data_IF_528027617646
#
_entry.id   IF_528027617646
#
_cell.length_a   1.000
_cell.length_b   1.000
_cell.length_c   1.000
_cell.angle_alpha   90.00
_cell.angle_beta   90.00
_cell.angle_gamma   90.00
#
_symmetry.space_group_name_H-M   'P 1'
#
loop_
_entity.id
_entity.type
_entity.pdbx_description
1 polymer ?
#
# COMPACT_ATOMS: atom_id res chain seq x y z
N UNK A 1 3.74 -28.05 -19.45
CA UNK A 1 2.46 -27.91 -18.72
C UNK A 1 1.34 -28.25 -19.46
N UNK A 2 1.20 -27.57 -21.00
CA UNK A 2 0.29 -27.61 -21.88
C UNK A 2 0.13 -29.42 -22.41
N UNK A 3 0.88 -30.22 -22.50
CA UNK A 3 0.79 -31.43 -23.15
C UNK A 3 -0.15 -32.23 -21.97
N UNK A 4 0.20 -31.80 -20.32
CA UNK A 4 -0.39 -32.59 -19.98
C UNK A 4 -2.37 -32.22 -19.70
N UNK A 5 -2.13 -30.49 -19.65
CA UNK A 5 -3.67 -30.00 -19.98
C UNK A 5 -4.87 -30.55 -21.20
N UNK A 6 -3.87 -30.85 -22.08
CA UNK A 6 -4.29 -31.58 -23.53
C UNK A 6 -4.66 -32.93 -23.27
N UNK A 7 -4.06 -33.69 -22.13
CA UNK A 7 -4.31 -34.89 -22.28
C UNK A 7 -5.42 -35.20 -21.33
N UNK A 8 -5.84 -34.51 -19.91
CA UNK A 8 -6.81 -34.28 -18.94
C UNK A 8 -7.75 -33.88 -19.55
N UNK A 9 -8.11 -33.30 -21.00
CA UNK A 9 -9.29 -32.51 -21.60
C UNK A 9 -10.15 -33.53 -22.72
N UNK A 10 -8.56 -34.70 -22.69
CA UNK A 10 -8.74 -35.40 -24.43
C UNK A 10 -9.52 -36.97 -23.57
N UNK A 11 -10.84 -37.55 -24.43
CA UNK A 11 -11.09 -38.43 -24.07
C UNK A 11 -11.03 -39.60 -24.22
N UNK A 12 -9.26 -39.66 -24.05
CA UNK A 12 -9.11 -41.10 -24.31
C UNK A 12 -8.62 -41.80 -22.48
N UNK A 13 -8.51 -43.30 -22.18
CA UNK A 13 -8.55 -44.24 -21.62
C UNK A 13 -7.34 -44.51 -20.18
N UNK A 14 -6.09 -43.07 -20.76
CA UNK A 14 -5.18 -42.98 -19.73
C UNK A 14 -5.55 -41.82 -18.63
N UNK A 15 -6.59 -41.45 -18.33
CA UNK A 15 -7.67 -40.72 -17.69
C UNK A 15 -6.89 -40.50 -16.17
N UNK A 16 -6.67 -41.51 -15.55
CA UNK A 16 -6.73 -41.82 -13.89
C UNK A 16 -5.39 -41.44 -13.52
N UNK A 17 -3.91 -41.76 -14.54
CA UNK A 17 -2.61 -41.46 -13.74
C UNK A 17 -2.32 -40.27 -14.12
N UNK A 18 -3.36 -39.04 -15.16
CA UNK A 18 -3.32 -37.65 -15.08
C UNK A 18 -4.08 -36.91 -14.28
N UNK A 19 -5.20 -37.46 -13.91
CA UNK A 19 -5.49 -36.58 -12.94
C UNK A 19 -5.09 -37.18 -11.15
N UNK A 20 -4.55 -38.19 -11.33
CA UNK A 20 -3.03 -38.25 -9.97
C UNK A 20 -2.46 -37.22 -9.71
N UNK A 21 -2.12 -37.51 -11.14
CA UNK A 21 -0.60 -36.01 -11.04
C UNK A 21 -1.32 -34.88 -10.71
N UNK A 22 -1.94 -34.79 -11.38
CA UNK A 22 -2.61 -32.91 -10.99
C UNK A 22 -3.13 -33.03 -9.46
N UNK A 23 -3.66 -34.16 -8.60
CA UNK A 23 -3.44 -34.33 -7.64
C UNK A 23 -2.44 -34.52 -6.67
N UNK A 24 -1.38 -34.43 -7.22
CA UNK A 24 -0.17 -34.07 -6.32
C UNK A 24 0.41 -33.13 -7.07
N UNK A 25 -0.08 -32.64 -7.96
CA UNK A 25 0.30 -30.80 -8.13
C UNK A 25 -0.15 -30.48 -6.99
N UNK A 26 -1.14 -30.23 -6.37
CA UNK A 26 -1.47 -29.27 -4.95
C UNK A 26 -1.26 -30.39 -3.61
N UNK A 27 -0.35 -30.85 -3.34
CA UNK A 27 0.60 -31.66 -2.48
C UNK A 27 1.12 -30.60 -1.33
N UNK A 28 2.08 -29.64 -2.64
CA UNK A 28 3.16 -29.10 -1.62
C UNK A 28 2.27 -27.71 -0.85
N UNK A 29 1.46 -27.25 -1.23
CA UNK A 29 0.12 -26.03 -0.52
C UNK A 29 -1.04 -26.82 0.43
N UNK A 30 -0.72 -28.05 -0.04
CA UNK A 30 -1.83 -28.45 1.21
C UNK A 30 -0.87 -29.14 2.39
N UNK A 31 0.51 -28.70 2.41
CA UNK A 31 1.34 -29.34 3.36
C UNK A 31 1.02 -28.12 4.78
N UNK A 32 1.02 -28.68 6.34
CA UNK A 32 0.56 -28.21 7.18
C UNK A 32 1.59 -27.07 8.21
N UNK A 33 1.34 -25.96 7.91
CA UNK A 33 2.19 -24.84 8.92
C UNK A 33 2.55 -23.75 7.56
N UNK A 34 3.13 -23.19 7.96
CA UNK A 34 3.48 -21.21 7.15
C UNK A 34 5.20 -21.85 6.08
N UNK A 35 5.00 -21.60 5.34
CA UNK A 35 6.06 -21.19 4.39
C UNK A 35 6.80 -19.99 4.81
N UNK A 36 8.32 -19.90 4.75
CA UNK A 36 8.93 -20.70 5.40
C UNK A 36 9.63 -21.57 6.03
N UNK A 37 9.01 -21.24 7.19
CA UNK A 37 9.56 -21.39 8.67
C UNK A 37 9.11 -22.64 8.91
N UNK A 38 8.09 -23.30 8.65
CA UNK A 38 7.55 -24.44 8.79
C UNK A 38 7.43 -25.71 8.35
N UNK A 39 7.53 -25.30 6.55
CA UNK A 39 8.10 -25.87 5.75
C UNK A 39 8.49 -25.04 4.43
N UNK A 40 9.14 -25.74 3.78
CA UNK A 40 10.06 -25.37 2.56
C UNK A 40 9.59 -26.05 0.70
N UNK A 41 8.51 -25.90 0.53
CA UNK A 41 7.83 -26.53 -0.30
C UNK A 41 6.53 -25.91 -0.96
N UNK A 42 5.86 -25.37 -0.56
CA UNK A 42 5.08 -24.56 -1.11
C UNK A 42 5.40 -24.04 -2.28
N UNK A 43 6.16 -22.78 -1.99
CA UNK A 43 6.83 -22.32 -3.13
C UNK A 43 6.82 -22.84 -4.31
N UNK A 44 7.17 -23.96 -4.40
CA UNK A 44 7.23 -25.27 -5.80
C UNK A 44 6.16 -25.05 -5.82
N UNK A 45 4.88 -25.40 -5.16
CA UNK A 45 3.68 -25.66 -5.26
C UNK A 45 2.77 -24.31 -6.10
N UNK A 46 3.26 -23.30 -5.73
CA UNK A 46 3.18 -22.07 -6.05
C UNK A 46 3.49 -22.09 -7.80
N UNK A 47 4.46 -22.02 -7.65
CA UNK A 47 5.20 -21.92 -9.34
C UNK A 47 4.27 -23.13 -10.24
N UNK A 48 4.00 -24.00 -9.62
CA UNK A 48 3.62 -25.26 -10.55
C UNK A 48 2.19 -25.11 -11.52
N UNK A 49 1.80 -24.28 -10.09
CA UNK A 49 0.30 -23.73 -10.66
C UNK A 49 0.21 -22.26 -11.57
N UNK A 50 1.00 -21.82 -11.11
CA UNK A 50 1.17 -20.45 -12.00
C UNK A 50 1.29 -20.64 -13.59
N UNK A 51 2.65 -21.63 -13.99
CA UNK A 51 2.47 -22.37 -14.76
C UNK A 51 1.55 -23.08 -15.34
N UNK A 52 0.73 -23.77 -14.99
CA UNK A 52 -1.04 -24.11 -15.53
C UNK A 52 -1.57 -23.73 -15.89
N UNK A 53 -1.74 -22.39 -15.01
CA UNK A 53 -3.23 -21.64 -15.25
C UNK A 53 -2.53 -20.83 -16.76
N UNK A 54 -1.22 -20.36 -16.89
CA UNK A 54 -0.87 -19.88 -17.85
C UNK A 54 -0.65 -20.67 -19.12
N UNK A 55 -1.27 -22.11 -19.01
CA UNK A 55 -0.66 -22.94 -20.24
C UNK A 55 -1.52 -22.40 -21.43
N UNK A 56 -1.58 -22.38 -22.63
CA UNK A 56 -2.35 -21.59 -23.68
C UNK A 56 -3.49 -22.68 -24.04
N UNK A 57 -3.50 -23.93 -23.49
CA UNK A 57 -4.16 -25.49 -23.59
C UNK A 57 -5.65 -24.47 -22.32
N UNK A 58 -4.99 -24.26 -21.67
CA UNK A 58 -5.98 -23.80 -20.47
C UNK A 58 -6.55 -22.94 -20.39
N UNK A 59 -6.47 -21.62 -21.67
CA UNK A 59 -6.98 -20.55 -22.27
C UNK A 59 -8.09 -21.04 -23.16
N UNK A 60 -7.69 -22.14 -24.02
CA UNK A 60 -8.22 -22.31 -25.29
C UNK A 60 -9.29 -23.41 -24.92
N UNK A 61 -10.01 -23.60 -23.56
CA UNK A 61 -10.85 -24.89 -23.52
C UNK A 61 -12.12 -24.16 -23.45
N UNK A 62 -12.76 -23.91 -25.06
CA UNK A 62 -14.04 -23.61 -25.52
C UNK A 62 -14.43 -24.81 -25.94
N UNK A 63 -13.60 -25.95 -25.35
CA UNK A 63 -14.15 -27.01 -26.08
C UNK A 63 -14.87 -27.80 -25.63
N UNK A 64 -16.20 -27.95 -26.50
CA UNK A 64 -17.17 -28.87 -26.51
C UNK A 64 -17.59 -30.48 -25.35
N UNK A 65 -16.72 -30.73 -24.13
CA UNK A 65 -16.93 -32.40 -23.44
C UNK A 65 -17.15 -31.59 -22.22
N UNK A 66 -18.27 -31.65 -21.37
CA UNK A 66 -19.02 -31.03 -20.29
C UNK A 66 -18.37 -31.51 -19.25
N UNK A 67 -18.02 -33.17 -19.16
CA UNK A 67 -17.47 -34.09 -17.99
C UNK A 67 -15.77 -34.05 -18.00
N UNK A 68 -15.07 -33.31 -18.72
CA UNK A 68 -13.86 -33.22 -18.40
C UNK A 68 -13.68 -32.04 -17.14
N UNK A 69 -14.60 -30.65 -17.98
CA UNK A 69 -14.36 -29.64 -17.59
C UNK A 69 -14.36 -29.58 -16.08
N UNK A 70 -14.85 -30.18 -15.36
CA UNK A 70 -15.75 -30.80 -14.50
C UNK A 70 -14.68 -30.78 -13.05
N UNK A 71 -13.42 -31.52 -14.18
CA UNK A 71 -12.52 -31.85 -13.04
C UNK A 71 -11.52 -30.79 -13.03
N UNK A 72 -10.95 -30.07 -14.02
CA UNK A 72 -10.15 -29.23 -14.22
C UNK A 72 -10.73 -27.66 -13.26
N UNK A 73 -11.71 -27.44 -13.33
CA UNK A 73 -12.77 -26.03 -12.20
C UNK A 73 -12.76 -26.96 -10.82
N UNK A 74 -12.64 -28.79 -10.98
CA UNK A 74 -12.87 -28.57 -8.96
C UNK A 74 -11.58 -28.90 -8.42
N UNK A 75 -10.08 -29.06 -9.64
CA UNK A 75 -8.67 -29.17 -8.97
C UNK A 75 -8.48 -27.66 -8.99
N UNK A 76 -8.68 -27.05 -9.86
CA UNK A 76 -8.27 -25.66 -9.90
C UNK A 76 -9.06 -24.32 -8.69
N UNK A 77 -10.34 -24.55 -7.78
CA UNK A 77 -10.62 -24.31 -6.92
C UNK A 77 -10.60 -25.08 -5.46
N UNK A 78 -9.44 -26.39 -5.74
CA UNK A 78 -9.23 -27.22 -4.41
C UNK A 78 -7.52 -25.95 -4.75
N UNK A 79 -7.09 -26.06 -5.56
CA UNK A 79 -5.88 -25.22 -5.72
C UNK A 79 -6.09 -23.70 -4.81
N UNK A 80 -7.06 -22.88 -5.28
CA UNK A 80 -7.41 -21.78 -4.57
C UNK A 80 -7.56 -21.77 -3.08
N UNK A 81 -8.57 -22.70 -2.54
CA UNK A 81 -8.03 -22.96 -1.47
C UNK A 81 -7.38 -23.05 -0.59
N UNK A 82 -6.63 -24.02 -1.20
CA UNK A 82 -4.88 -24.55 -0.60
C UNK A 82 -3.94 -22.99 -0.53
N UNK A 83 -3.96 -22.23 -1.66
CA UNK A 83 -3.27 -21.12 -2.36
C UNK A 83 -3.95 -20.09 -1.09
N UNK A 84 -4.97 -19.74 -0.98
CA UNK A 84 -5.84 -18.60 0.21
C UNK A 84 -5.46 -19.07 1.62
N UNK A 85 -5.63 -20.21 1.68
CA UNK A 85 -5.09 -20.59 3.31
C UNK A 85 -3.23 -20.52 3.63
N UNK A 86 -2.73 -20.47 2.45
CA UNK A 86 -1.08 -20.79 2.74
C UNK A 86 -0.60 -18.73 2.51
N UNK A 87 -1.82 -17.79 2.32
CA UNK A 87 -0.99 -16.61 1.74
C UNK A 87 -2.27 -16.08 3.03
N UNK A 88 -2.86 -16.66 4.09
CA UNK A 88 -2.98 -16.04 5.30
C UNK A 88 -1.69 -15.92 6.33
N UNK A 89 -2.07 -14.53 7.03
CA UNK A 89 -0.55 -14.53 7.65
C UNK A 89 -1.58 -15.42 9.10
N UNK A 90 0.27 -15.78 9.90
CA UNK A 90 -0.12 -16.63 11.14
C UNK A 90 -0.67 -16.32 12.05
N UNK A 91 -1.34 -16.85 12.70
CA UNK A 91 -2.25 -15.97 13.93
C UNK A 91 -1.72 -15.68 14.83
N UNK A 92 -0.88 -15.98 14.91
CA UNK A 92 0.26 -14.85 16.20
C UNK A 92 1.20 -14.48 15.81
N UNK A 93 0.51 -13.47 15.18
CA UNK A 93 1.81 -12.11 15.04
C UNK A 93 2.83 -11.52 15.39
N UNK A 94 2.95 -11.99 16.86
CA UNK A 94 3.74 -11.32 17.79
C UNK A 94 5.47 -12.18 17.21
N UNK A 95 4.98 -13.46 17.34
CA UNK A 95 5.96 -14.38 17.04
C UNK A 95 6.30 -14.17 15.39
N UNK A 96 5.42 -14.02 14.24
CA UNK A 96 5.45 -13.53 12.97
C UNK A 96 7.00 -11.92 13.09
N UNK A 97 6.36 -11.60 14.20
CA UNK A 97 7.51 -9.96 13.89
C UNK A 97 8.84 -10.05 14.56
N UNK A 98 8.61 -10.55 15.85
CA UNK A 98 9.71 -10.80 16.40
C UNK A 98 10.42 -11.87 16.73
N UNK A 99 10.04 -13.13 16.33
CA UNK A 99 10.51 -14.90 16.51
C UNK A 99 11.09 -15.30 15.26
N UNK A 100 10.42 -14.58 13.85
CA UNK A 100 10.95 -14.77 12.51
C UNK A 100 11.98 -14.25 12.09
N UNK A 101 13.11 -14.87 11.31
CA UNK A 101 14.19 -13.89 10.94
C UNK A 101 13.87 -12.76 9.74
N UNK A 102 14.45 -12.19 9.74
CA UNK A 102 14.11 -11.28 8.47
C UNK A 102 13.99 -11.75 7.21
N UNK A 103 14.87 -12.57 6.98
CA UNK A 103 15.12 -13.21 5.83
C UNK A 103 13.36 -14.36 5.67
N UNK A 104 13.42 -15.51 6.60
CA UNK A 104 12.07 -15.89 6.75
C UNK A 104 10.75 -14.91 6.60
N UNK A 105 10.73 -13.54 7.21
CA UNK A 105 9.73 -12.54 6.15
C UNK A 105 9.65 -12.52 5.17
N UNK A 106 10.60 -11.74 4.60
CA UNK A 106 11.03 -11.61 3.32
C UNK A 106 10.89 -12.60 2.29
N UNK A 107 10.99 -13.63 2.58
CA UNK A 107 10.65 -15.28 1.72
C UNK A 107 9.24 -15.19 1.86
N UNK A 108 8.62 -15.26 2.83
CA UNK A 108 6.81 -15.21 3.10
C UNK A 108 6.04 -14.55 1.95
N UNK A 109 6.70 -12.58 2.01
CA UNK A 109 6.52 -11.51 1.75
C UNK A 109 6.33 -12.24 -0.52
N UNK A 110 7.46 -12.64 -0.61
CA UNK A 110 8.07 -12.95 -1.71
C UNK A 110 6.93 -14.08 -2.02
N UNK A 111 6.71 -14.82 -1.39
CA UNK A 111 5.93 -16.37 -1.55
C UNK A 111 4.44 -15.64 -1.86
N UNK A 112 3.89 -14.68 -0.77
CA UNK A 112 2.27 -14.10 -1.13
C UNK A 112 2.36 -13.24 -2.33
N UNK A 113 3.45 -12.54 -2.75
CA UNK A 113 3.44 -11.98 -4.08
C UNK A 113 3.45 -13.03 -5.33
N UNK A 114 3.88 -14.02 -5.44
CA UNK A 114 3.67 -14.90 -6.19
C UNK A 114 2.20 -15.18 -6.30
N UNK A 115 1.74 -16.02 -4.77
CA UNK A 115 0.17 -16.23 -5.04
C UNK A 115 -1.06 -15.36 -5.12
N UNK A 116 -0.37 -14.09 -5.32
CA UNK A 116 -1.06 -12.65 -5.85
C UNK A 116 -0.88 -12.58 -7.38
N UNK A 117 0.12 -12.81 -7.97
CA UNK A 117 0.25 -13.30 -8.91
C UNK A 117 -0.75 -14.55 -9.98
N UNK A 118 -0.58 -15.67 -9.00
CA UNK A 118 -1.34 -16.61 -9.75
C UNK A 118 -2.70 -16.25 -9.44
N UNK A 119 -3.52 -15.33 -8.32
CA UNK A 119 -4.95 -15.23 -7.95
C UNK A 119 -5.42 -14.31 -9.53
N UNK A 120 -4.21 -13.76 -9.66
CA UNK A 120 -4.65 -12.60 -10.76
C UNK A 120 -4.62 -13.53 -12.25
N UNK A 121 -3.72 -14.16 -12.63
CA UNK A 121 -3.83 -15.18 -13.60
C UNK A 121 -5.23 -15.90 -13.78
N UNK A 122 -5.73 -16.91 -12.74
CA UNK A 122 -6.91 -17.47 -11.88
C UNK A 122 -7.75 -16.52 -12.13
N UNK A 123 -8.10 -14.96 -11.82
CA UNK A 123 -9.01 -14.30 -12.25
C UNK A 123 -9.26 -14.71 -13.13
N UNK A 124 -8.74 -14.24 -14.62
CA UNK A 124 -8.99 -14.25 -15.85
C UNK A 124 -9.67 -15.31 -15.97
N UNK A 125 -9.91 -16.53 -15.82
CA UNK A 125 -10.20 -17.96 -16.04
C UNK A 125 -11.60 -18.05 -15.65
N UNK A 126 -12.41 -18.45 -16.35
CA UNK A 126 -14.14 -18.39 -16.86
C UNK A 126 -14.22 -19.81 -15.54
N UNK A 127 -13.46 -20.82 -14.87
CA UNK A 127 -13.71 -21.42 -14.68
C UNK A 127 -13.50 -21.99 -13.02
N UNK A 128 -12.45 -20.80 -12.88
CA UNK A 128 -12.68 -20.29 -11.28
C UNK A 128 -13.61 -18.97 -10.85
N UNK A 129 -14.13 -18.18 -11.81
CA UNK A 129 -15.16 -17.37 -11.77
C UNK A 129 -15.77 -17.23 -10.23
N UNK A 130 -16.67 -18.91 -10.05
CA UNK A 130 -17.52 -18.72 -8.71
C UNK A 130 -17.03 -18.56 -7.55
N UNK A 131 -15.60 -19.08 -7.80
CA UNK A 131 -15.02 -19.15 -6.49
C UNK A 131 -14.41 -17.51 -5.81
N UNK A 132 -14.19 -16.95 -7.06
CA UNK A 132 -14.05 -15.22 -6.70
C UNK A 132 -15.30 -14.60 -6.19
N UNK A 133 -16.60 -14.96 -7.00
CA UNK A 133 -17.38 -14.01 -6.85
C UNK A 133 -17.86 -14.55 -5.43
N UNK A 134 -17.65 -15.16 -4.49
CA UNK A 134 -17.71 -15.58 -3.32
C UNK A 134 -16.95 -14.42 -1.85
N UNK A 135 -15.85 -14.06 -2.70
CA UNK A 135 -15.48 -13.51 -1.82
C UNK A 135 -15.91 -12.04 -0.97
N UNK A 136 -17.23 -11.05 -1.76
CA UNK A 136 -17.72 -10.05 -1.15
C UNK A 136 -18.72 -10.85 -0.28
N UNK A 137 -19.46 -12.15 -0.16
CA UNK A 137 -19.99 -12.47 0.62
C UNK A 137 -19.28 -13.00 1.54
N UNK A 138 -18.14 -13.52 1.90
CA UNK A 138 -17.32 -13.55 2.79
C UNK A 138 -17.34 -12.34 3.86
N UNK A 139 -16.91 -11.39 3.04
CA UNK A 139 -17.14 -9.89 3.69
C UNK A 139 -18.10 -9.53 4.90
N UNK A 140 -19.56 -9.75 4.02
CA UNK A 140 -20.55 -9.74 4.59
C UNK A 140 -21.10 -10.46 5.73
N UNK A 141 -21.04 -11.79 5.52
CA UNK A 141 -20.98 -13.25 6.32
C UNK A 141 -20.36 -12.90 7.94
N UNK A 142 -19.03 -12.49 7.58
CA UNK A 142 -18.44 -11.47 8.89
C UNK A 142 -18.73 -10.57 9.71
N UNK A 143 -19.48 -9.35 9.15
CA UNK A 143 -19.96 -8.14 9.43
C UNK A 143 -21.10 -8.79 10.35
N UNK A 144 -21.45 -10.07 10.05
CA UNK A 144 -22.88 -10.39 10.74
C UNK A 144 -22.63 -11.45 11.68
N UNK A 145 -21.31 -11.82 12.01
CA UNK A 145 -20.97 -12.88 13.02
C UNK A 145 -20.33 -12.20 14.28
N UNK A 146 -19.69 -11.00 13.92
CA UNK A 146 -19.36 -10.23 15.35
C UNK A 146 -17.81 -11.23 15.75
N UNK A 147 -17.00 -12.24 14.86
CA UNK A 147 -15.81 -13.18 15.44
C UNK A 147 -14.69 -12.39 15.01
N UNK A 148 -14.44 -11.02 15.35
CA UNK A 148 -13.38 -10.32 14.52
C UNK A 148 -12.08 -10.73 14.89
N UNK A 149 -12.12 -11.20 16.02
CA UNK A 149 -10.60 -11.55 16.64
C UNK A 149 -9.72 -13.08 16.22
N UNK A 150 -11.26 -14.05 15.76
CA UNK A 150 -10.65 -15.42 15.32
C UNK A 150 -10.66 -15.46 13.71
N UNK A 151 -11.28 -14.64 13.22
CA UNK A 151 -11.03 -14.47 11.32
C UNK A 151 -10.29 -13.70 11.05
N UNK A 152 -9.94 -12.45 11.68
CA UNK A 152 -9.24 -11.70 10.96
C UNK A 152 -7.64 -11.98 9.91
N UNK A 153 -7.66 -13.26 9.79
CA UNK A 153 -6.08 -13.55 8.91
C UNK A 153 -7.36 -13.89 7.41
N UNK A 154 -8.12 -14.58 7.70
CA UNK A 154 -9.09 -15.16 6.52
C UNK A 154 -9.70 -13.81 5.74
N UNK A 155 -9.78 -13.23 6.60
CA UNK A 155 -10.61 -11.66 5.93
C UNK A 155 -9.37 -10.85 5.26
N UNK A 156 -8.12 -10.69 5.66
CA UNK A 156 -7.00 -9.96 5.84
C UNK A 156 -6.86 -10.70 3.86
N UNK A 157 -6.64 -11.71 4.47
CA UNK A 157 -6.64 -12.91 2.77
C UNK A 157 -7.48 -12.64 1.94
N UNK A 158 -8.80 -12.30 2.09
CA UNK A 158 -9.84 -11.87 1.48
C UNK A 158 -9.02 -10.69 0.69
N UNK A 159 -9.10 -9.80 1.34
CA UNK A 159 -8.68 -8.01 1.06
C UNK A 159 -7.52 -8.07 -0.12
N UNK A 160 -6.61 -9.06 0.32
CA UNK A 160 -5.31 -9.60 -0.17
C UNK A 160 -5.24 -9.80 -1.63
N UNK A 161 -6.61 -10.82 -2.52
CA UNK A 161 -6.72 -11.42 -2.85
C UNK A 161 -7.69 -10.54 -4.00
N UNK A 162 -8.30 -9.67 -3.44
CA UNK A 162 -9.31 -8.88 -4.03
C UNK A 162 -8.27 -8.08 -4.67
N UNK A 163 -6.90 -6.99 -3.74
CA UNK A 163 -5.87 -6.31 -4.63
C UNK A 163 -4.88 -6.94 -5.66
N UNK A 164 -5.53 -8.17 -5.26
CA UNK A 164 -4.64 -8.81 -6.32
C UNK A 164 -5.27 -9.32 -7.89
N UNK A 165 -6.25 -8.71 -7.43
CA UNK A 165 -7.39 -8.65 -9.21
C UNK A 165 -7.38 -7.51 -9.24
N UNK A 166 -7.17 -6.64 -8.91
CA UNK A 166 -7.80 -4.65 -8.82
C UNK A 166 -7.68 -4.20 -10.13
N UNK A 167 -6.21 -4.84 -10.81
CA UNK A 167 -5.93 -4.28 -11.71
C UNK A 167 -6.62 -4.24 -13.05
N UNK A 168 -6.98 -5.87 -13.52
CA UNK A 168 -7.45 -6.77 -13.93
C UNK A 168 -9.19 -6.17 -13.93
N UNK A 169 -9.79 -5.81 -12.20
CA UNK A 169 -11.41 -5.47 -12.55
C UNK A 169 -11.44 -4.10 -12.50
N UNK A 170 -10.13 -3.55 -12.64
CA UNK A 170 -10.54 -2.07 -13.41
C UNK A 170 -10.99 -1.78 -14.68
N UNK A 171 -9.83 -2.55 -15.04
CA UNK A 171 -10.23 -2.51 -16.66
C UNK A 171 -11.58 -3.07 -17.12
N UNK A 172 -11.96 -4.06 -16.56
CA UNK A 172 -13.65 -4.70 -16.59
C UNK A 172 -14.48 -3.69 -16.36
N UNK A 173 -14.49 -2.95 -15.09
CA UNK A 173 -14.82 -2.07 -14.52
C UNK A 173 -15.08 -0.81 -15.22
N UNK A 174 -14.03 -0.27 -16.13
CA UNK A 174 -13.82 0.91 -17.17
C UNK A 174 -14.57 0.69 -18.49
N UNK A 175 -14.89 -0.93 -19.09
CA UNK A 175 -14.98 -1.44 -20.14
C UNK A 175 -16.83 -1.19 -19.91
N UNK A 176 -17.39 -1.13 -18.84
CA UNK A 176 -18.44 -1.54 -18.05
C UNK A 176 -19.32 -2.22 -17.76
N UNK A 177 -18.14 -3.30 -17.93
CA UNK A 177 -19.04 -5.02 -17.65
C UNK A 177 -19.90 -4.25 -16.39
N UNK A 178 -21.03 -5.24 -16.91
CA UNK A 178 -22.10 -5.20 -15.37
C UNK A 178 -22.01 -6.05 -14.54
N UNK A 179 -21.50 -7.59 -14.43
CA UNK A 179 -21.01 -8.23 -13.75
C UNK A 179 -19.65 -7.67 -12.93
N UNK A 180 -18.82 -6.77 -13.22
CA UNK A 180 -17.53 -6.70 -12.67
C UNK A 180 -17.79 -5.33 -12.03
N UNK A 181 -19.01 -4.19 -12.20
CA UNK A 181 -19.45 -3.37 -11.39
C UNK A 181 -20.51 -3.78 -10.23
N UNK A 182 -21.01 -5.00 -10.39
CA UNK A 182 -22.06 -5.37 -8.84
C UNK A 182 -20.96 -5.88 -8.16
N UNK A 183 -19.90 -6.96 -8.74
CA UNK A 183 -18.86 -7.64 -7.74
C UNK A 183 -17.73 -6.24 -6.99
N UNK A 184 -18.02 -5.02 -8.10
CA UNK A 184 -17.30 -3.51 -7.28
C UNK A 184 -17.71 -3.44 -5.75
N UNK A 185 -19.30 -3.11 -6.49
CA UNK A 185 -20.09 -2.71 -5.41
C UNK A 185 -20.55 -3.61 -3.91
N UNK A 186 -20.31 -4.69 -4.10
CA UNK A 186 -20.85 -5.89 -3.42
C UNK A 186 -19.24 -5.55 -2.28
N UNK A 187 -18.39 -5.87 -3.14
CA UNK A 187 -17.01 -5.56 -2.31
C UNK A 187 -17.15 -4.11 -1.55
N UNK A 188 -17.30 -3.41 -2.21
CA UNK A 188 -16.95 -2.08 -1.37
C UNK A 188 -18.43 -2.03 0.30
N UNK A 189 -19.36 -2.84 -0.57
CA UNK A 189 -20.29 -2.64 0.79
C UNK A 189 -20.13 -3.79 1.91
N UNK A 190 -19.72 -4.98 1.70
CA UNK A 190 -18.51 -5.29 2.56
C UNK A 190 -17.34 -4.62 3.26
N UNK A 191 -16.74 -4.11 2.62
CA UNK A 191 -15.18 -3.43 3.05
C UNK A 191 -15.81 -2.10 4.11
N UNK A 192 -17.16 -1.61 3.98
CA UNK A 192 -17.36 -0.44 4.49
C UNK A 192 -17.97 -1.30 5.37
N UNK A 193 -18.76 -2.04 5.26
CA UNK A 193 -19.39 -2.34 7.01
C UNK A 193 -18.19 -3.14 7.62
N UNK A 194 -16.87 -3.65 7.21
CA UNK A 194 -15.68 -4.08 8.39
C UNK A 194 -15.65 -2.83 8.76
N UNK A 195 -15.10 -1.65 7.89
CA UNK A 195 -14.70 -0.44 8.37
C UNK A 195 -15.35 0.07 10.06
N UNK A 196 -17.02 0.46 9.31
CA UNK A 196 -17.29 0.84 10.80
C UNK A 196 -17.98 -0.28 12.01
N UNK A 197 -17.53 -1.56 11.66
CA UNK A 197 -17.25 -2.58 12.64
C UNK A 197 -16.04 -2.06 13.20
N UNK A 198 -14.77 -2.44 12.76
CA UNK A 198 -13.35 -1.90 13.17
C UNK A 198 -13.20 -0.44 13.82
N UNK A 199 -14.27 0.44 13.50
CA UNK A 199 -14.07 1.53 14.16
C UNK A 199 -14.74 1.72 15.73
N UNK A 200 -15.66 0.77 15.60
CA UNK A 200 -16.72 0.87 16.87
C UNK A 200 -16.40 -0.09 17.98
N UNK A 201 -15.46 -1.48 17.39
CA UNK A 201 -15.76 -2.36 18.53
C UNK A 201 -13.74 -2.45 19.09
N UNK A 202 -12.76 -2.08 17.85
CA UNK A 202 -11.29 -2.14 18.43
C UNK A 202 -11.75 -0.65 19.36
N UNK A 203 -12.36 0.30 19.50
CA UNK A 203 -12.03 1.71 20.09
C UNK A 203 -12.89 1.99 21.46
N UNK A 204 -13.48 1.04 21.70
CA UNK A 204 -14.28 1.16 23.19
C UNK A 204 -13.35 1.60 23.78
N UNK A 205 -13.21 2.59 25.00
CA UNK A 205 -12.55 3.14 25.97
C UNK A 205 -12.56 2.07 27.31
N UNK A 206 -13.44 0.86 26.83
CA UNK A 206 -14.02 0.19 27.89
C UNK A 206 -12.37 -0.96 27.83
N UNK A 207 -12.32 -1.37 26.48
CA UNK A 207 -11.16 -2.16 26.29
C UNK A 207 -9.74 -2.10 27.08
N UNK A 208 -9.27 -1.51 28.31
CA UNK A 208 -8.09 -1.15 28.78
C UNK A 208 -7.39 -2.22 28.85
N UNK A 209 -6.11 -1.76 28.44
CA UNK A 209 -4.62 -2.26 28.56
C UNK A 209 -4.69 -3.74 28.01
N UNK A 210 -5.09 -3.99 26.62
CA UNK A 210 -5.00 -5.17 26.01
C UNK A 210 -3.30 -5.43 25.77
N UNK A 211 -2.88 -6.37 25.71
CA UNK A 211 -1.71 -6.89 25.75
C UNK A 211 -1.23 -6.43 24.04
N UNK A 212 -0.27 -6.13 23.68
CA UNK A 212 0.47 -6.15 22.14
C UNK A 212 -0.24 -6.89 21.50
N UNK A 213 -0.94 -8.16 21.67
CA UNK A 213 -1.13 -8.79 20.44
C UNK A 213 -2.78 -8.61 20.02
N UNK A 214 -3.27 -8.36 21.06
CA UNK A 214 -4.74 -7.58 20.82
C UNK A 214 -4.88 -6.43 20.17
N UNK A 215 -3.35 -5.84 19.99
CA UNK A 215 -3.45 -4.32 18.81
C UNK A 215 -2.43 -4.76 17.67
N UNK A 216 -1.40 -6.17 17.27
CA UNK A 216 -1.23 -5.97 16.20
C UNK A 216 -2.06 -7.09 15.23
N UNK A 217 -3.00 -7.62 15.62
CA UNK A 217 -3.92 -8.16 14.73
C UNK A 217 -4.59 -7.28 13.84
N UNK A 218 -5.16 -6.23 14.74
CA UNK A 218 -5.78 -5.22 13.78
C UNK A 218 -5.58 -4.36 13.40
N UNK A 219 -4.32 -4.18 13.57
CA UNK A 219 -3.14 -3.06 12.46
C UNK A 219 -2.99 -3.56 11.26
N UNK A 220 -2.24 -5.01 11.49
CA UNK A 220 -2.09 -5.42 10.12
C UNK A 220 -3.43 -5.68 8.82
N UNK A 221 -4.64 -5.82 9.92
CA UNK A 221 -5.88 -5.98 8.91
C UNK A 221 -6.03 -4.59 8.52
N UNK A 222 -5.97 -3.51 9.42
CA UNK A 222 -6.90 -2.62 8.60
C UNK A 222 -5.50 -1.77 7.63
N UNK A 223 -3.57 -2.14 7.83
CA UNK A 223 -2.83 -2.20 6.54
C UNK A 223 -4.02 -2.34 5.46
N UNK A 224 -4.13 -3.88 5.53
CA UNK A 224 -4.82 -4.84 4.43
C UNK A 224 -6.00 -3.83 3.43
N UNK A 225 -6.89 -3.02 4.49
CA UNK A 225 -7.94 -2.17 4.35
C UNK A 225 -7.41 -0.83 3.76
N UNK A 226 -6.28 -0.27 4.28
CA UNK A 226 -5.85 0.83 3.61
C UNK A 226 -5.31 0.70 1.79
N UNK A 227 -4.53 -0.68 1.98
CA UNK A 227 -4.10 -0.80 0.97
C UNK A 227 -5.24 -1.32 -0.56
N UNK A 228 -6.34 -1.90 0.04
CA UNK A 228 -7.85 -1.65 -0.45
C UNK A 228 -7.83 -0.64 -0.84
N UNK A 229 -8.15 0.46 -0.03
CA UNK A 229 -8.69 1.91 -0.58
C UNK A 229 -7.90 2.33 -1.82
N UNK A 230 -6.52 1.98 -1.33
CA UNK A 230 -5.25 2.86 -2.50
C UNK A 230 -5.57 2.15 -3.71
N UNK A 231 -6.38 0.92 -4.09
CA UNK A 231 -6.75 -0.05 -5.60
C UNK A 231 -7.87 0.82 -5.78
N UNK A 232 -8.95 0.59 -5.21
CA UNK A 232 -10.58 0.80 -5.40
C UNK A 232 -10.71 2.13 -5.48
N UNK A 233 -10.14 3.08 -4.64
CA UNK A 233 -10.63 4.91 -5.22
C UNK A 233 -10.57 5.15 -6.39
N UNK A 234 -10.02 4.60 -7.05
CA UNK A 234 -10.08 5.00 -8.49
C UNK A 234 -10.94 4.42 -9.16
N UNK A 235 -11.20 3.17 -9.34
CA UNK A 235 -12.36 2.85 -10.32
C UNK A 235 -13.44 3.47 -9.56
N UNK A 236 -13.56 3.77 -8.35
CA UNK A 236 -14.88 4.41 -8.01
C UNK A 236 -14.76 5.58 -8.76
N UNK A 237 -14.20 6.36 -9.19
CA UNK A 237 -13.52 7.41 -9.74
C UNK A 237 -14.42 7.22 -11.33
N UNK A 238 -13.90 5.90 -11.74
CA UNK A 238 -14.28 5.55 -13.20
C UNK A 238 -15.82 5.58 -13.10
N UNK A 239 -16.40 4.81 -11.67
CA UNK A 239 -17.77 4.30 -12.27
C UNK A 239 -19.15 5.80 -11.88
N UNK A 240 -18.46 6.46 -10.74
CA UNK A 240 -19.00 7.44 -10.63
C UNK A 240 -19.29 8.52 -11.57
N UNK A 241 -18.46 8.58 -12.75
CA UNK A 241 -18.73 9.45 -14.16
C UNK A 241 -19.62 8.66 -14.63
N UNK A 242 -20.21 7.43 -14.55
CA UNK A 242 -20.89 6.63 -15.75
C UNK A 242 -22.27 5.74 -14.86
N UNK A 243 -22.32 6.53 -13.37
CA UNK A 243 -23.93 5.93 -12.65
C UNK A 243 -24.28 7.26 -11.61
N UNK A 244 -25.73 7.09 -11.42
CA UNK A 244 -26.26 7.53 -10.97
C UNK A 244 -26.55 7.60 -9.04
N UNK A 245 -25.28 6.40 -8.44
CA UNK A 245 -25.62 5.79 -7.09
C UNK A 245 -25.12 6.46 -6.63
N UNK A 246 -26.08 7.35 -5.22
CA UNK A 246 -25.72 7.92 -4.44
C UNK A 246 -24.81 7.36 -3.39
N UNK A 247 -24.95 6.38 -3.32
CA UNK A 247 -23.71 6.15 -2.40
C UNK A 247 -22.62 6.22 -2.49
N UNK A 248 -21.81 6.04 -3.60
CA UNK A 248 -20.37 6.58 -3.64
C UNK A 248 -19.88 7.70 -3.01
N UNK A 249 -20.11 9.41 -3.17
CA UNK A 249 -19.86 10.07 -2.45
C UNK A 249 -19.97 9.54 -0.58
N UNK A 250 -20.65 8.61 0.19
CA UNK A 250 -20.75 8.39 1.12
C UNK A 250 -19.69 7.50 1.44
N UNK A 251 -19.41 6.05 0.94
CA UNK A 251 -18.16 5.18 0.33
C UNK A 251 -16.80 5.84 0.66
N UNK A 252 -16.89 6.92 -0.47
CA UNK A 252 -15.49 7.98 -0.21
C UNK A 252 -15.26 8.62 0.98
N UNK A 253 -16.57 9.25 1.67
CA UNK A 253 -16.18 9.90 2.71
C UNK A 253 -15.73 8.77 3.87
N UNK A 254 -16.50 7.77 3.77
CA UNK A 254 -16.22 6.48 5.09
C UNK A 254 -14.67 6.29 4.67
N UNK A 255 -14.46 6.19 3.76
CA UNK A 255 -12.93 5.62 3.26
C UNK A 255 -11.95 6.60 3.99
N UNK A 256 -12.52 8.47 3.40
CA UNK A 256 -11.20 9.42 3.41
C UNK A 256 -11.18 9.30 5.25
N UNK A 257 -12.12 9.06 6.13
CA UNK A 257 -12.11 9.71 7.39
C UNK A 257 -11.78 8.41 7.92
N UNK A 258 -11.73 7.30 7.29
CA UNK A 258 -11.07 6.40 8.27
C UNK A 258 -9.39 6.01 7.70
N UNK A 259 -9.09 6.63 6.87
CA UNK A 259 -7.82 6.70 6.20
C UNK A 259 -6.81 7.62 7.90
N UNK A 260 -7.58 9.18 7.44
CA UNK A 260 -7.15 9.90 8.50
C UNK A 260 -6.90 9.29 10.00
N UNK A 261 -8.11 9.06 10.06
CA UNK A 261 -8.34 8.23 11.65
C UNK A 261 -7.22 7.21 11.91
N UNK A 262 -7.01 7.14 11.25
CA UNK A 262 -5.56 5.70 11.06
C UNK A 262 -4.53 6.13 10.87
N UNK A 263 -4.50 6.93 10.45
CA UNK A 263 -2.79 7.66 9.96
C UNK A 263 -3.03 8.40 11.60
N UNK A 264 -3.80 9.24 11.74
CA UNK A 264 -3.37 9.39 13.24
C UNK A 264 -3.26 8.69 14.13
N UNK A 265 -3.80 7.62 14.73
CA UNK A 265 -3.94 6.89 15.58
C UNK A 265 -2.49 6.01 15.06
N UNK A 266 -1.94 5.82 14.24
CA UNK A 266 -0.72 5.13 13.97
C UNK A 266 0.41 5.30 14.50
N UNK A 267 0.84 7.06 14.83
CA UNK A 267 1.72 7.49 15.16
C UNK A 267 1.58 7.39 16.99
N UNK A 268 0.48 7.33 17.48
CA UNK A 268 0.27 7.30 18.80
C UNK A 268 0.42 5.70 19.58
N UNK A 269 0.01 4.65 18.73
CA UNK A 269 0.02 3.32 18.99
C UNK A 269 0.71 2.92 19.29
N UNK A 270 0.63 2.41 20.73
CA UNK A 270 2.11 1.49 21.19
C UNK A 270 2.28 -0.21 20.71
N UNK A 271 2.51 -0.07 19.02
CA UNK A 271 2.34 -0.86 18.52
C UNK A 271 4.16 -1.38 18.21
N UNK A 272 4.50 -2.63 17.53
CA UNK A 272 5.80 -2.75 16.93
C UNK A 272 6.39 -1.68 15.72
N UNK A 273 7.14 -1.25 16.17
CA UNK A 273 7.62 0.04 15.02
C UNK A 273 7.57 -0.26 13.70
N UNK A 274 7.47 -1.70 13.30
CA UNK A 274 7.83 -2.07 11.68
C UNK A 274 5.97 -1.87 11.02
N UNK A 275 5.26 -2.80 12.42
CA UNK A 275 3.21 -2.17 11.88
C UNK A 275 3.57 -1.39 11.82
N UNK A 276 3.41 -0.04 12.99
CA UNK A 276 3.61 0.75 12.72
C UNK A 276 3.42 1.49 11.24
N UNK A 277 4.59 1.70 10.96
CA UNK A 277 5.55 2.13 9.84
C UNK A 277 4.55 2.13 8.72
N UNK A 278 4.36 0.82 8.68
CA UNK A 278 3.21 -0.30 7.10
C UNK A 278 2.18 0.59 7.13
N UNK A 279 1.84 1.07 8.38
CA UNK A 279 0.07 1.17 7.88
C UNK A 279 0.43 2.85 8.23
N UNK A 280 1.29 3.53 8.53
CA UNK A 280 1.44 5.14 8.30
C UNK A 280 1.36 5.45 6.87
N UNK A 281 2.53 3.99 6.59
CA UNK A 281 3.05 4.24 4.62
C UNK A 281 1.89 4.18 3.74
N UNK A 282 0.73 3.36 4.14
CA UNK A 282 -0.35 2.45 3.22
C UNK A 282 -0.97 3.49 3.49
N UNK A 283 -1.30 4.08 4.62
CA UNK A 283 -2.84 5.44 4.93
C UNK A 283 -2.19 6.54 3.94
N UNK A 284 -0.87 7.11 3.59
CA UNK A 284 -0.62 8.12 3.47
C UNK A 284 -0.30 7.79 1.58
N UNK A 285 -0.24 6.63 1.37
CA UNK A 285 -0.48 6.29 -0.35
C UNK A 285 -2.19 6.14 -0.53
N UNK A 286 -2.61 5.49 0.34
CA UNK A 286 -4.16 5.60 0.18
C UNK A 286 -4.37 7.48 -0.12
N UNK A 287 -4.23 8.26 0.83
CA UNK A 287 -4.35 10.00 1.15
C UNK A 287 -3.91 10.23 -0.30
N UNK A 288 -3.01 9.93 -0.74
CA UNK A 288 -2.30 10.66 -2.40
C UNK A 288 -3.11 10.30 -3.19
N UNK A 289 -3.57 9.16 -3.32
CA UNK A 289 -4.70 8.73 -4.24
C UNK A 289 -5.90 9.37 -3.98
N UNK A 290 -6.51 9.55 -2.87
CA UNK A 290 -7.46 10.51 -2.62
C UNK A 290 -7.06 12.10 -3.06
N UNK A 291 -6.01 12.72 -2.60
CA UNK A 291 -6.07 14.16 -2.80
C UNK A 291 -5.98 13.82 -4.75
N UNK A 292 -5.05 12.97 -5.53
CA UNK A 292 -4.97 13.09 -6.85
C UNK A 292 -6.50 12.53 -7.37
N UNK A 293 -6.99 11.99 -7.15
CA UNK A 293 -8.56 11.05 -7.38
C UNK A 293 -9.74 12.79 -7.45
N UNK A 294 -9.76 13.10 -6.29
CA UNK A 294 -10.76 13.52 -5.93
C UNK A 294 -10.29 15.24 -5.27
N UNK A 295 -10.01 16.12 -5.73
CA UNK A 295 -9.83 17.42 -5.44
C UNK A 295 -10.86 18.39 -4.47
N UNK A 296 -12.24 17.39 -3.83
CA UNK A 296 -13.15 17.85 -3.46
C UNK A 296 -12.32 17.69 -2.00
N UNK A 297 -11.32 17.25 -1.42
CA UNK A 297 -10.78 16.75 -0.80
C UNK A 297 -10.48 17.82 0.32
N UNK A 298 -10.30 18.75 -0.43
CA UNK A 298 -9.96 20.57 0.07
C UNK A 298 -10.71 20.54 0.68
N UNK A 299 -11.97 20.53 1.42
CA UNK A 299 -12.83 20.92 2.43
C UNK A 299 -12.24 20.01 3.93
N UNK A 300 -11.34 19.03 3.82
CA UNK A 300 -11.02 18.20 4.85
C UNK A 300 -9.14 18.49 4.88
N UNK A 301 -8.52 19.09 4.08
CA UNK A 301 -7.15 19.62 3.90
C UNK A 301 -6.54 20.12 5.37
N UNK A 302 -7.37 21.34 5.98
CA UNK A 302 -6.88 21.94 7.44
C UNK A 302 -6.81 20.70 8.50
N UNK A 303 -7.72 19.49 8.58
CA UNK A 303 -7.79 18.37 9.44
C UNK A 303 -6.75 17.44 8.52
N UNK A 304 -6.30 17.30 7.30
CA UNK A 304 -5.12 16.09 7.01
C UNK A 304 -4.11 17.10 7.40
N UNK A 305 -3.92 18.38 7.37
CA UNK A 305 -2.34 18.98 7.40
C UNK A 305 -2.33 19.09 8.88
N UNK A 306 -3.14 18.72 9.38
CA UNK A 306 -2.91 18.67 11.27
C UNK A 306 -2.23 17.66 11.34
N UNK A 307 -2.96 16.48 11.15
CA UNK A 307 -2.55 15.03 11.37
C UNK A 307 -1.35 14.82 10.54
N UNK A 308 -1.20 15.27 9.20
CA UNK A 308 0.36 15.43 8.77
C UNK A 308 1.66 15.84 9.58
N UNK A 309 0.94 17.16 10.40
CA UNK A 309 1.73 17.60 11.05
C UNK A 309 2.71 16.72 12.82
N UNK A 310 1.09 16.09 13.10
CA UNK A 310 1.43 15.66 14.32
C UNK A 310 2.24 14.03 14.12
N UNK A 311 2.42 13.81 12.63
CA UNK A 311 3.33 12.91 12.11
C UNK A 311 5.26 13.09 12.35
N UNK A 312 4.68 14.02 11.72
CA UNK A 312 6.03 14.83 11.05
C UNK A 312 6.66 15.42 12.79
N UNK A 313 5.98 15.97 13.46
CA UNK A 313 6.49 16.27 14.41
C UNK A 313 6.72 15.52 15.62
N UNK A 314 6.33 14.02 15.64
CA UNK A 314 5.89 13.79 16.56
C UNK A 314 7.95 12.85 17.23
N UNK A 315 7.49 12.05 18.24
CA UNK A 315 8.72 12.26 19.10
C UNK A 315 9.78 10.93 18.31
N UNK A 316 9.03 10.19 17.44
CA UNK A 316 9.62 9.06 17.34
C UNK A 316 10.34 9.27 15.49
N UNK A 317 11.80 9.34 15.40
CA UNK A 317 12.16 9.40 13.77
C UNK A 317 11.38 8.42 13.15
N UNK A 318 11.04 9.25 12.12
CA UNK A 318 9.89 8.88 11.11
C UNK A 318 11.22 7.61 10.42
N UNK A 319 10.71 6.60 9.75
CA UNK A 319 10.93 5.64 9.02
C UNK A 319 11.57 7.02 7.61
N UNK A 320 12.46 6.26 6.32
CA UNK A 320 13.12 7.44 5.69
C UNK A 320 11.71 7.52 4.91
N UNK A 321 11.40 5.89 4.29
CA UNK A 321 10.47 6.01 3.73
C UNK A 321 9.12 6.47 3.98
N UNK A 322 8.52 6.52 5.48
CA UNK A 322 7.55 7.44 6.08
C UNK A 322 7.17 9.05 5.55
N UNK A 323 8.90 9.38 6.09
CA UNK A 323 9.01 10.73 5.97
C UNK A 323 8.76 10.73 4.34
N UNK A 324 9.64 10.02 2.73
CA UNK A 324 9.13 10.21 1.41
C UNK A 324 7.64 10.48 1.65
N UNK A 325 6.55 9.59 2.13
CA UNK A 325 5.49 9.58 1.62
C UNK A 325 4.84 11.06 2.20
N UNK A 326 4.67 10.97 3.36
CA UNK A 326 4.35 12.25 3.96
C UNK A 326 4.53 13.43 3.42
N UNK A 327 5.80 13.64 3.16
CA UNK A 327 6.02 14.86 2.58
C UNK A 327 5.32 15.14 1.19
N UNK A 328 5.80 13.98 0.24
CA UNK A 328 4.88 14.25 -0.91
C UNK A 328 3.23 14.55 -0.55
N UNK A 329 2.54 14.07 -0.08
CA UNK A 329 1.19 14.16 0.31
C UNK A 329 1.04 15.45 0.94
N UNK A 330 2.24 16.46 1.60
CA UNK A 330 2.01 17.57 1.98
C UNK A 330 1.79 18.30 0.89
N UNK A 331 2.94 18.27 -0.14
CA UNK A 331 3.10 18.80 -1.28
C UNK A 331 2.27 18.57 -2.30
N UNK A 332 1.26 17.69 -1.93
CA UNK A 332 0.17 17.55 -3.01
C UNK A 332 -0.96 18.56 -2.66
N UNK A 333 -1.09 18.86 -1.38
CA UNK A 333 -2.18 19.73 -0.13
C UNK A 333 -1.82 20.45 -0.82
N UNK A 334 -0.77 21.39 -1.05
CA UNK A 334 -0.52 22.72 -1.21
C UNK A 334 -1.29 23.51 -2.33
N UNK A 335 -1.97 23.21 -3.51
CA UNK A 335 -2.95 24.03 -4.15
C UNK A 335 -4.30 23.81 -3.79
N UNK A 336 -4.01 23.12 -2.38
CA UNK A 336 -6.22 23.22 -1.80
C UNK A 336 -5.96 23.70 -0.43
N UNK A 337 -4.84 23.75 0.02
CA UNK A 337 -4.26 24.40 1.68
C UNK A 337 -4.59 25.98 1.72
N UNK A 338 -5.53 27.01 3.08
CA UNK A 338 -5.35 28.05 3.09
C UNK A 338 -4.08 28.51 3.45
N UNK A 339 -3.19 29.43 3.62
CA UNK A 339 -1.85 29.82 3.46
C UNK A 339 -1.00 29.76 5.10
N UNK A 340 -2.02 29.73 6.13
CA UNK A 340 -1.41 29.91 7.51
C UNK A 340 -0.71 28.54 8.23
N UNK A 341 -1.60 27.51 7.97
CA UNK A 341 -1.22 25.96 8.61
C UNK A 341 0.10 25.86 7.45
N UNK A 342 0.60 25.95 6.40
CA UNK A 342 1.35 25.63 5.78
C UNK A 342 2.76 26.12 6.00
N UNK A 343 2.73 27.41 5.96
CA UNK A 343 3.96 28.11 6.42
C UNK A 343 4.21 27.61 7.67
N UNK A 344 3.84 27.54 8.63
CA UNK A 344 3.90 27.20 9.70
C UNK A 344 4.53 25.66 9.92
N UNK A 345 4.65 24.59 8.91
CA UNK A 345 4.99 23.54 9.00
C UNK A 345 6.13 23.44 8.05
N UNK A 346 6.84 24.49 7.41
CA UNK A 346 7.53 24.73 6.15
C UNK A 346 8.80 25.67 7.43
N UNK A 347 7.91 26.29 7.98
CA UNK A 347 8.89 27.26 8.80
C UNK A 347 9.81 26.59 10.09
N UNK A 348 9.16 25.31 10.39
CA UNK A 348 9.25 23.98 12.05
C UNK A 348 10.37 23.36 10.83
N UNK A 349 10.08 22.78 9.72
CA UNK A 349 11.20 22.19 9.42
C UNK A 349 12.52 22.75 8.34
N UNK A 350 12.30 24.26 8.28
CA UNK A 350 13.28 25.11 7.82
C UNK A 350 13.95 25.09 9.43
N UNK A 351 13.41 25.60 10.28
CA UNK A 351 14.16 25.14 11.65
C UNK A 351 14.99 24.20 12.19
N UNK A 352 14.30 22.82 12.25
CA UNK A 352 14.80 21.74 12.01
C UNK A 352 16.56 21.54 10.95
N UNK A 353 16.27 21.72 9.80
CA UNK A 353 17.63 21.82 9.19
C UNK A 353 18.40 23.00 9.60
N UNK A 354 17.56 24.27 10.03
CA UNK A 354 19.05 25.18 10.38
C UNK A 354 19.89 24.78 11.57
N UNK A 355 19.37 24.23 12.23
CA UNK A 355 19.86 23.48 13.76
C UNK A 355 20.30 22.11 13.47
N UNK A 356 20.06 21.57 12.54
CA UNK A 356 20.96 20.05 11.70
C UNK A 356 22.04 21.07 11.38
N UNK A 357 22.00 21.94 10.72
CA UNK A 357 23.36 22.68 10.37
C UNK A 357 24.54 23.08 10.80
N UNK A 358 23.59 23.89 12.01
CA UNK A 358 24.40 24.25 13.70
C UNK A 358 25.20 23.47 14.33
N UNK A 359 25.10 22.59 14.68
CA UNK A 359 25.32 21.12 15.08
C UNK A 359 26.50 20.45 14.52
N UNK A 360 26.25 20.40 12.88
CA UNK A 360 27.23 19.65 12.33
C UNK A 360 28.40 20.71 11.98
N UNK A 361 28.27 22.23 11.74
CA UNK A 361 29.33 23.22 12.31
C UNK A 361 30.61 23.46 13.65
N UNK A 362 29.47 23.16 14.71
CA UNK A 362 29.90 22.79 15.92
C UNK A 362 30.94 21.30 15.86
N UNK A 363 30.49 20.62 15.51
CA UNK A 363 31.18 18.97 15.43
C UNK A 363 32.70 18.72 14.53
N UNK A 364 32.17 19.70 13.33
CA UNK A 364 33.66 19.99 12.34
C UNK A 364 34.59 20.82 13.07
N UNK A 365 34.02 22.36 14.01
CA UNK A 365 34.75 22.81 14.67
C UNK A 365 35.62 22.48 15.29
N UNK A 366 35.17 21.50 16.00
CA UNK A 366 35.77 21.09 17.75
C UNK A 366 36.47 19.49 16.98
N UNK A 367 36.56 18.82 15.99
CA UNK A 367 37.06 17.51 15.66
C UNK A 367 38.28 17.62 14.37
N UNK A 368 38.05 19.01 14.06
CA UNK A 368 39.36 19.42 12.88
C UNK A 368 40.09 20.20 13.18
N UNK A 369 40.56 20.78 14.75
CA UNK A 369 41.52 21.41 14.79
C UNK A 369 42.58 21.95 13.97
N UNK A 370 43.12 21.08 13.42
CA UNK A 370 44.83 20.83 12.32
C UNK A 370 44.72 19.40 11.08
N UNK A 371 43.91 19.85 10.65
CA UNK A 371 44.32 18.35 9.24
C UNK A 371 44.74 19.11 8.31
N UNK A 372 46.15 19.35 8.29
CA UNK A 372 47.21 19.88 7.20
C UNK A 372 47.24 19.60 5.72
N UNK A 373 46.47 20.07 4.73
CA UNK A 373 46.69 19.77 3.49
C UNK A 373 46.55 18.70 2.67
N UNK A 374 47.20 16.74 3.40
CA UNK A 374 47.51 15.64 2.24
C UNK A 374 46.74 14.90 2.77
N UNK A 375 45.47 14.38 2.03
CA UNK A 375 44.47 13.24 2.23
C UNK A 375 43.25 13.53 1.33
N UNK A 376 43.43 12.95 0.13
CA UNK A 376 42.25 12.80 -0.78
C UNK A 376 40.98 12.26 0.33
N UNK A 377 39.66 13.04 1.08
CA UNK A 377 38.88 12.52 1.78
C UNK A 377 38.07 12.23 0.63
N UNK A 378 37.32 10.99 0.43
CA UNK A 378 36.38 10.45 -0.59
C UNK A 378 35.23 11.44 -0.40
N UNK A 379 35.28 11.98 -1.65
CA UNK A 379 33.83 12.56 -1.73
C UNK A 379 32.46 11.54 -1.66
N UNK A 380 32.33 10.54 -2.21
CA UNK A 380 30.94 10.13 -1.78
C UNK A 380 30.46 9.95 -0.45
N UNK A 381 31.44 10.48 0.28
CA UNK A 381 30.81 10.21 2.09
C UNK A 381 30.47 11.41 2.19
N UNK A 382 30.56 12.31 1.71
CA UNK A 382 29.59 14.05 1.82
C UNK A 382 28.58 13.89 1.10
N UNK A 383 28.24 13.16 0.30
CA UNK A 383 27.16 13.55 -0.95
C UNK A 383 25.70 12.87 -0.29
N UNK A 384 25.95 11.43 0.60
CA UNK A 384 24.89 10.79 1.18
C UNK A 384 24.50 11.52 2.63
N UNK A 385 25.48 12.37 2.82
CA UNK A 385 25.15 12.86 4.14
C UNK A 385 24.49 14.10 4.26
N UNK A 386 24.78 14.80 3.39
CA UNK A 386 23.87 16.41 2.80
C UNK A 386 22.58 16.35 2.18
N UNK A 387 22.06 14.79 1.36
CA UNK A 387 21.07 14.73 1.05
C UNK A 387 20.07 13.85 2.15
N UNK A 388 20.21 13.74 3.09
CA UNK A 388 19.20 13.44 4.64
C UNK A 388 18.40 14.60 5.23
N UNK A 389 18.73 15.11 5.31
CA UNK A 389 18.43 16.82 6.06
C UNK A 389 17.73 17.72 4.48
N UNK A 390 17.99 17.58 3.29
CA UNK A 390 16.64 18.27 1.94
C UNK A 390 16.20 17.42 2.12
N UNK A 391 16.26 16.16 2.13
CA UNK A 391 15.14 15.14 1.51
C UNK A 391 13.36 15.35 1.87
N UNK A 392 13.13 16.10 3.05
CA UNK A 392 11.91 16.70 3.42
C UNK A 392 11.11 17.50 2.00
N UNK A 393 12.59 18.47 1.95
CA UNK A 393 11.70 19.56 0.74
C UNK A 393 11.98 18.93 -0.68
N UNK A 394 12.71 17.86 -1.27
CA UNK A 394 13.03 17.04 -2.34
C UNK A 394 11.90 16.46 -2.44
N UNK A 395 10.86 15.71 -1.48
CA UNK A 395 9.70 14.89 -1.67
C UNK A 395 8.55 15.88 -2.01
N UNK A 396 8.72 16.78 -0.58
CA UNK A 396 7.42 17.75 -0.96
C UNK A 396 7.18 18.59 -2.82
N UNK A 397 8.50 19.02 -3.05
CA UNK A 397 8.66 19.38 -4.16
C UNK A 397 8.03 18.23 -5.46
N UNK A 398 8.17 17.21 -5.01
CA UNK A 398 7.66 16.12 -5.90
C UNK A 398 6.40 15.87 -5.61
N UNK A 399 5.70 15.93 -4.79
CA UNK A 399 4.42 15.73 -4.42
C UNK A 399 3.79 17.40 -4.59
N UNK A 400 4.43 18.48 -4.83
CA UNK A 400 3.29 19.53 -5.19
C UNK A 400 3.50 19.45 -7.04
N UNK A 401 5.05 18.91 -7.29
CA UNK A 401 4.93 18.83 -8.97
C UNK A 401 3.71 18.02 -9.68
N UNK A 402 3.39 16.91 -8.92
CA UNK A 402 2.23 15.83 -8.95
C UNK A 402 1.09 16.46 -9.15
N UNK A 403 0.62 17.11 -7.94
CA UNK A 403 -0.88 17.63 -7.82
C UNK A 403 -1.06 18.76 -8.84
N UNK A 404 0.03 19.69 -9.14
CA UNK A 404 0.26 21.08 -10.30
C UNK A 404 0.00 20.13 -11.43
N UNK A 405 0.43 19.08 -12.16
CA UNK A 405 0.34 17.92 -13.06
C UNK A 405 -1.46 17.94 -13.31
N UNK A 406 -1.73 17.17 -12.47
CA UNK A 406 -3.44 16.96 -12.29
C UNK A 406 -3.99 17.96 -12.39
N UNK A 407 -3.89 19.67 -11.41
CA UNK A 407 -4.73 20.93 -11.76
C UNK A 407 -4.74 21.58 -13.13
N UNK A 408 -3.80 20.61 -13.97
CA UNK A 408 -3.28 21.57 -15.28
C UNK A 408 -4.40 20.80 -16.35
N UNK A 409 -5.15 19.95 -15.93
CA UNK A 409 -5.87 18.79 -16.98
C UNK A 409 -7.51 19.15 -16.14
N UNK A 410 -7.51 20.01 -14.94
CA UNK A 410 -8.96 20.15 -14.97
C UNK A 410 -8.65 21.81 -14.98
N UNK A 411 -10.03 22.44 -15.49
CA UNK A 411 -10.57 23.73 -16.16
C UNK A 411 -10.37 25.45 -15.14
N UNK A 412 -10.61 25.95 -15.61
CA UNK A 412 -10.09 27.93 -15.17
C UNK A 412 -10.30 27.99 -13.61
N UNK A 413 -11.10 27.23 -13.09
CA UNK A 413 -11.03 27.48 -11.62
C UNK A 413 -9.37 27.32 -10.97
N UNK A 414 -8.65 26.38 -11.50
CA UNK A 414 -7.83 25.73 -11.58
C UNK A 414 -5.94 26.80 -11.42
N UNK A 415 -6.74 27.79 -11.82
CA UNK A 415 -5.69 29.12 -12.17
C UNK A 415 -5.38 29.82 -10.56
N UNK A 416 -5.92 29.69 -10.23
CA UNK A 416 -5.97 30.55 -8.25
C UNK A 416 -5.12 29.60 -7.79
N UNK A 417 -5.31 28.41 -7.61
CA UNK A 417 -4.77 27.49 -6.81
C UNK A 417 -3.17 27.78 -7.20
N UNK A 418 -2.99 26.86 -8.47
CA UNK A 418 -1.94 26.49 -9.16
C UNK A 418 -0.97 27.88 -8.97
N UNK A 419 -1.40 29.21 -9.50
CA UNK A 419 -0.56 30.19 -8.99
C UNK A 419 -0.08 30.87 -7.29
N UNK A 420 -0.98 30.26 -6.74
CA UNK A 420 -0.71 29.92 -5.14
C UNK A 420 0.35 29.25 -4.75
N UNK A 421 0.14 28.21 -5.29
CA UNK A 421 0.95 27.00 -4.82
C UNK A 421 2.54 27.31 -6.12
N UNK A 422 2.43 28.08 -6.68
CA UNK A 422 3.80 28.49 -7.36
C UNK A 422 4.53 29.60 -6.53
N UNK A 423 3.77 30.40 -6.11
CA UNK A 423 4.46 31.57 -4.85
C UNK A 423 5.11 31.15 -3.79
N UNK A 424 4.22 29.90 -3.35
CA UNK A 424 4.86 28.86 -1.98
C UNK A 424 6.04 28.45 -2.65
N UNK A 425 6.07 27.73 -3.66
CA UNK A 425 7.57 26.98 -4.06
C UNK A 425 8.62 27.81 -4.19
N UNK A 426 8.16 29.72 -5.00
CA UNK A 426 9.26 30.40 -4.81
C UNK A 426 9.81 30.91 -3.54
N UNK A 427 9.05 30.86 -2.55
CA UNK A 427 8.78 31.42 -0.76
C UNK A 427 9.82 30.16 -0.32
N UNK A 428 9.55 29.10 -0.77
CA UNK A 428 10.63 28.05 -0.31
C UNK A 428 12.10 28.03 -0.90
N UNK A 429 11.98 28.05 -2.05
CA UNK A 429 13.00 28.17 -2.57
C UNK A 429 13.95 29.47 -2.26
N UNK A 430 13.41 30.31 -2.29
CA UNK A 430 14.14 32.15 -1.54
C UNK A 430 14.95 31.71 -0.15
N UNK A 431 14.18 30.64 0.68
CA UNK A 431 14.18 30.91 1.91
C UNK A 431 15.48 29.51 2.27
N UNK A 432 15.36 28.41 1.20
CA UNK A 432 16.48 27.36 1.52
C UNK A 432 17.65 28.45 0.99
N UNK A 433 17.45 29.54 -0.37
CA UNK A 433 18.66 29.82 -0.75
C UNK A 433 19.27 30.68 0.20
N UNK A 434 18.90 31.36 0.83
CA UNK A 434 19.23 32.40 1.91
C UNK A 434 19.94 31.49 3.11
N UNK A 435 19.10 30.33 3.76
CA UNK A 435 19.76 29.52 4.57
C UNK A 435 20.98 29.05 4.33
N UNK A 436 20.91 28.20 2.95
CA UNK A 436 22.52 27.84 2.48
C UNK A 436 23.41 28.90 2.49
N UNK A 437 23.35 30.18 1.63
CA UNK A 437 24.43 31.31 1.66
C UNK A 437 24.39 31.88 2.75
N UNK A 438 23.95 31.77 3.89
CA UNK A 438 24.46 32.07 5.27
C UNK A 438 25.40 31.23 5.71
N UNK A 439 25.70 30.12 5.36
CA UNK A 439 26.17 29.00 6.12
C UNK A 439 27.56 28.84 5.30
N UNK A 440 27.41 28.94 4.40
CA UNK A 440 28.54 29.04 3.31
C UNK A 440 29.50 30.47 3.32
N UNK A 441 29.51 31.37 3.96
CA UNK A 441 30.14 32.88 4.28
C UNK A 441 31.37 32.60 4.59
N UNK A 442 31.41 31.97 5.15
CA UNK A 442 33.04 31.61 5.98
C UNK A 442 34.02 30.48 5.69
N UNK A 443 33.94 29.91 4.66
CA UNK A 443 35.25 29.24 4.34
C UNK A 443 35.12 28.90 2.98
N UNK A 444 36.26 28.60 2.28
CA UNK A 444 36.21 29.68 0.79
C UNK A 444 35.88 28.14 -0.23
N UNK A 445 35.05 27.01 0.13
CA UNK A 445 35.01 26.25 -0.21
C UNK A 445 33.18 26.18 -1.11
N UNK A 446 32.98 26.91 -2.44
CA UNK A 446 31.60 26.61 -3.52
C UNK A 446 31.19 25.68 -3.33
N UNK A 447 29.77 25.23 -2.83
CA UNK A 447 29.31 23.88 -3.48
C UNK A 447 28.86 23.56 -4.48
N UNK A 448 28.79 22.49 -5.21
CA UNK A 448 28.54 22.27 -6.66
C UNK A 448 27.42 22.68 -6.99
N UNK A 449 27.30 23.52 -7.96
CA UNK A 449 26.30 23.91 -8.31
C UNK A 449 24.60 23.70 -9.49
N UNK A 450 25.27 22.23 -9.77
CA UNK A 450 24.52 21.07 -9.97
C UNK A 450 23.60 21.00 -9.14
N UNK A 451 23.81 20.41 -7.78
CA UNK A 451 23.24 20.42 -6.60
C UNK A 451 21.70 21.08 -6.45
N UNK A 452 22.07 22.35 -6.42
CA UNK A 452 21.26 23.85 -6.19
C UNK A 452 20.41 24.17 -7.50
N UNK A 453 21.08 23.55 -8.65
CA UNK A 453 20.10 23.16 -10.07
C UNK A 453 18.97 22.04 -9.98
N UNK A 454 19.38 20.71 -9.39
CA UNK A 454 18.34 19.89 -9.52
C UNK A 454 17.30 20.17 -8.47
#
# INVERSE_FOLDING_TARGET
MDHLVKRVVSPNVFDAAVRTLFHMFLLPLTTHGHYPRDECVSDLGAQIWFNLLDSPANVQTDMEHKTDRTFLEQIQVKFLDAAFRKAQYPSNLEAFFCDWTFEEREQWYKFRAELGDTFLLAYTQKQTELWFSQLPRRLVDWVSQNDAESLWPELESVLFVLVSISEQLSEEVSRKNSASCHFLFDTLDGVIGLMDHLTTVMWSPATGAASMEALACPFVFCNAILIFIEHFVPMLCAVQSASSKESIPLWLNHMFSFTVDWLAKSVSANTCREVRTMMSVSANKALQVFVHEFPQIVNYADKLLSVLTSVICGTSLLSTTLETYTWQTVGMLVPYCPTGLFCQLMDFELDRLASHFKTRKTFFSHFLPDVSESGRCSTEVMDTDMQRPLRPFLEFFRGLSKSLNTLKQCDTDSMGNATQARDYALHILSSLTIGLSFTTDQSSRRPDREFINQ
#
